data_IF_687319299327
#
_entry.id   IF_687319299327
#
_cell.length_a   1.000
_cell.length_b   1.000
_cell.length_c   1.000
_cell.angle_alpha   90.00
_cell.angle_beta   90.00
_cell.angle_gamma   90.00
#
_symmetry.space_group_name_H-M   'P 1'
#
loop_
_entity.id
_entity.type
_entity.pdbx_description
1 polymer ?
#
# COMPACT_ATOMS: atom_id res chain seq x y z
N UNK A 1 -11.86 40.63 6.29
CA UNK A 1 -10.44 40.82 5.64
C UNK A 1 -9.22 41.32 6.24
N UNK A 2 -9.45 41.76 7.72
CA UNK A 2 -8.25 42.78 8.11
C UNK A 2 -7.33 41.71 9.25
N UNK A 3 -7.78 40.16 9.81
CA UNK A 3 -7.09 39.70 10.21
C UNK A 3 -5.93 38.91 9.71
N UNK A 4 -5.77 38.96 8.38
CA UNK A 4 -4.62 38.26 7.57
C UNK A 4 -3.37 39.43 7.64
N UNK A 5 -3.51 40.48 7.42
CA UNK A 5 -2.40 41.34 7.53
C UNK A 5 -1.23 41.76 8.48
N UNK A 6 -1.93 41.61 9.69
CA UNK A 6 -1.19 41.94 11.34
C UNK A 6 -0.59 40.18 11.67
N UNK A 7 -0.62 39.41 11.10
CA UNK A 7 -0.74 37.96 12.03
C UNK A 7 0.52 37.40 11.28
N UNK A 8 0.95 37.98 9.62
CA UNK A 8 2.10 37.02 8.87
C UNK A 8 2.89 36.41 9.48
N UNK A 9 3.50 36.62 10.74
CA UNK A 9 4.75 35.78 11.28
C UNK A 9 3.91 34.12 11.64
N UNK A 10 2.84 34.50 12.16
CA UNK A 10 1.54 33.10 12.16
C UNK A 10 1.84 32.01 11.13
N UNK A 11 1.84 32.82 10.21
CA UNK A 11 1.19 32.12 8.94
C UNK A 11 2.83 31.32 8.92
N UNK A 12 3.52 31.97 8.62
CA UNK A 12 5.32 31.69 8.94
C UNK A 12 5.81 30.45 9.15
N UNK A 13 5.49 30.42 11.13
CA UNK A 13 5.99 29.29 11.98
C UNK A 13 4.37 28.16 11.95
N UNK A 14 3.77 28.42 11.41
CA UNK A 14 2.49 26.99 11.24
C UNK A 14 3.43 26.45 9.69
N UNK A 15 3.78 27.15 8.96
CA UNK A 15 4.44 26.41 7.40
C UNK A 15 5.62 25.41 8.17
N UNK A 16 6.49 26.62 8.71
CA UNK A 16 7.93 25.56 9.21
C UNK A 16 7.20 24.55 10.23
N UNK A 17 6.30 24.63 11.43
CA UNK A 17 6.04 23.26 12.03
C UNK A 17 5.38 21.86 10.65
N UNK A 18 4.94 22.50 10.23
CA UNK A 18 4.63 21.36 8.56
C UNK A 18 5.76 20.80 8.18
N UNK A 19 6.36 21.80 7.85
CA UNK A 19 7.95 20.97 7.09
C UNK A 19 8.35 20.24 7.61
N UNK A 20 8.73 20.77 9.19
CA UNK A 20 9.36 19.64 10.30
C UNK A 20 8.54 18.44 10.51
N UNK A 21 7.46 18.58 10.78
CA UNK A 21 6.72 17.18 10.72
C UNK A 21 6.82 16.35 9.95
N UNK A 22 6.97 16.63 8.46
CA UNK A 22 7.22 15.59 7.10
C UNK A 22 8.62 14.91 7.29
N UNK A 23 9.36 16.04 7.67
CA UNK A 23 10.66 15.54 7.83
C UNK A 23 11.23 14.59 9.16
N UNK A 24 10.57 14.75 9.81
CA UNK A 24 10.49 13.96 10.94
C UNK A 24 9.98 12.39 10.46
N UNK A 25 8.64 12.15 9.81
CA UNK A 25 7.95 11.43 9.36
C UNK A 25 8.44 10.40 8.86
N UNK A 26 9.34 11.12 7.84
CA UNK A 26 10.27 10.41 6.40
C UNK A 26 11.54 10.06 7.39
N UNK A 27 12.04 10.65 8.26
CA UNK A 27 13.46 10.43 8.95
C UNK A 27 13.00 8.95 10.19
N UNK A 28 11.61 9.01 10.24
CA UNK A 28 11.25 7.76 11.13
C UNK A 28 11.21 6.49 9.90
N UNK A 29 10.35 6.73 9.27
CA UNK A 29 10.24 6.15 7.90
C UNK A 29 11.66 5.34 8.02
N UNK A 30 12.63 5.68 7.77
CA UNK A 30 14.05 5.28 7.16
C UNK A 30 14.79 4.86 8.33
N UNK A 31 14.74 4.98 9.42
CA UNK A 31 15.26 4.51 10.40
C UNK A 31 14.41 3.00 10.98
N UNK A 32 13.07 3.28 10.59
CA UNK A 32 12.71 1.79 10.72
C UNK A 32 12.60 0.78 9.41
N UNK A 33 13.38 1.15 8.59
CA UNK A 33 13.65 0.29 6.56
C UNK A 33 15.14 0.04 7.33
N UNK A 34 15.94 0.32 7.91
CA UNK A 34 17.29 0.40 8.19
C UNK A 34 17.60 -0.87 9.04
N UNK A 35 16.78 -1.12 10.07
CA UNK A 35 16.72 -2.29 11.00
C UNK A 35 16.07 -3.77 10.84
N UNK A 36 15.27 -3.34 9.56
CA UNK A 36 15.07 -4.86 9.13
C UNK A 36 15.25 -5.17 7.93
N UNK A 37 17.07 -4.82 7.23
CA UNK A 37 17.00 -5.47 6.42
C UNK A 37 18.37 -6.53 6.20
N UNK A 38 18.33 -6.91 7.45
CA UNK A 38 19.18 -8.47 7.81
C UNK A 38 18.17 -9.56 7.28
N UNK A 39 18.62 -10.30 6.15
CA UNK A 39 18.01 -11.43 6.45
C UNK A 39 16.70 -11.66 5.63
N UNK A 40 16.47 -11.26 4.50
CA UNK A 40 15.37 -12.48 3.50
C UNK A 40 15.95 -12.83 2.55
N UNK A 41 15.93 -14.18 3.03
CA UNK A 41 16.33 -15.07 1.31
C UNK A 41 15.57 -15.59 0.55
N UNK A 42 16.16 -14.75 -0.44
CA UNK A 42 15.16 -14.50 -1.41
C UNK A 42 14.21 -16.39 -1.62
N UNK A 43 15.27 -17.24 -1.62
CA UNK A 43 14.36 -18.74 -1.85
C UNK A 43 13.25 -18.89 -1.13
N UNK A 44 13.02 -18.35 -0.31
CA UNK A 44 12.16 -18.95 0.66
C UNK A 44 10.81 -18.46 -0.07
N UNK A 45 10.25 -17.20 -0.77
CA UNK A 45 9.12 -16.56 -0.94
C UNK A 45 8.71 -17.57 -2.64
N UNK A 46 9.58 -18.03 -3.44
CA UNK A 46 8.78 -18.88 -4.55
C UNK A 46 7.99 -20.09 -4.24
N UNK A 47 8.17 -20.75 -3.25
CA UNK A 47 7.74 -21.75 -2.73
C UNK A 47 6.24 -22.00 -1.58
N UNK A 48 6.29 -20.00 -1.43
CA UNK A 48 5.22 -19.60 -0.86
C UNK A 48 4.03 -19.06 -1.23
N UNK A 49 4.24 -19.45 -2.82
CA UNK A 49 3.10 -19.02 -4.13
C UNK A 49 2.57 -19.71 -4.46
N UNK A 50 2.34 -21.22 -4.30
CA UNK A 50 1.92 -22.30 -4.96
C UNK A 50 0.60 -22.56 -4.43
N UNK A 51 -0.06 -22.34 -3.51
CA UNK A 51 -1.57 -22.95 -3.15
C UNK A 51 -2.60 -22.20 -2.53
N UNK A 52 -2.69 -20.91 -2.99
CA UNK A 52 -4.46 -20.58 -1.88
C UNK A 52 -5.52 -20.48 -3.57
N UNK A 53 -6.20 -20.93 -3.69
CA UNK A 53 -7.57 -20.45 -4.60
C UNK A 53 -8.60 -19.64 -3.52
N UNK A 54 -8.48 -18.45 -3.97
CA UNK A 54 -9.05 -17.47 -3.54
C UNK A 54 -11.00 -16.94 -3.82
N UNK A 55 -11.50 -17.91 -2.65
CA UNK A 55 -12.95 -17.63 -3.26
C UNK A 55 -13.52 -15.88 -2.68
N UNK A 56 -14.73 -15.48 -2.73
CA UNK A 56 -14.96 -14.06 -2.14
C UNK A 56 -16.05 -14.72 -1.13
N UNK A 57 -15.76 -14.51 0.11
CA UNK A 57 -16.99 -14.47 1.03
C UNK A 57 -18.13 -13.26 0.59
N UNK A 58 -19.08 -13.60 0.86
CA UNK A 58 -20.47 -13.51 0.62
C UNK A 58 -21.18 -12.62 1.35
N UNK A 59 -20.97 -12.66 2.49
CA UNK A 59 -21.23 -12.36 3.49
C UNK A 59 -19.94 -11.04 4.27
N UNK A 60 -18.99 -10.53 3.90
CA UNK A 60 -18.12 -9.60 4.34
C UNK A 60 -17.66 -8.97 2.96
N UNK A 61 -18.29 -9.61 1.52
CA UNK A 61 -18.73 -8.56 0.19
C UNK A 61 -16.87 -8.25 0.46
N UNK A 62 -15.45 -9.22 0.77
CA UNK A 62 -14.01 -9.05 0.23
C UNK A 62 -13.41 -9.81 -0.23
N UNK A 63 -12.21 -9.72 -0.96
CA UNK A 63 -11.54 -11.07 -1.54
C UNK A 63 -11.38 -11.45 -0.26
N UNK A 64 -11.61 -13.16 -0.25
CA UNK A 64 -10.84 -14.14 0.79
C UNK A 64 -9.60 -14.56 -0.22
N UNK A 65 -8.73 -13.65 -0.36
CA UNK A 65 -7.77 -14.06 -0.66
C UNK A 65 -6.53 -14.58 0.18
N UNK A 66 -5.09 -15.28 -0.42
CA UNK A 66 -4.36 -15.09 0.78
C UNK A 66 -3.40 -14.01 0.13
N UNK A 67 -2.73 -13.65 1.28
CA UNK A 67 -2.11 -12.10 1.21
C UNK A 67 -0.92 -11.95 -0.21
N UNK A 68 -0.73 -13.17 -1.29
CA UNK A 68 0.03 -13.34 -2.43
C UNK A 68 -1.25 -13.38 -3.35
N UNK A 69 -2.16 -13.56 -3.28
CA UNK A 69 -3.35 -13.37 -4.48
C UNK A 69 -3.99 -12.21 -4.26
N UNK A 70 -4.08 -11.24 -3.26
CA UNK A 70 -4.76 -10.29 -3.42
C UNK A 70 -3.61 -9.09 -3.36
N UNK A 71 -2.76 -9.56 -3.31
CA UNK A 71 -1.17 -8.49 -4.30
C UNK A 71 -1.26 -8.92 -5.72
N UNK A 72 -1.27 -10.14 -6.31
CA UNK A 72 -1.49 -10.13 -7.64
C UNK A 72 -2.25 -9.62 -8.25
N UNK A 73 -3.89 -9.93 -7.41
CA UNK A 73 -5.32 -9.10 -7.59
C UNK A 73 -4.65 -7.31 -7.83
N UNK A 74 -4.09 -6.20 -6.62
CA UNK A 74 -3.61 -5.20 -7.30
C UNK A 74 -3.28 -4.93 -8.03
N UNK A 75 -1.78 -5.42 -8.29
CA UNK A 75 -0.69 -5.43 -9.32
C UNK A 75 -1.14 -5.35 -10.27
N UNK A 76 -1.94 -6.61 -11.33
CA UNK A 76 -2.71 -6.36 -12.21
C UNK A 76 -3.39 -5.24 -12.59
N UNK A 77 -4.23 -4.95 -12.03
CA UNK A 77 -4.95 -3.64 -11.43
C UNK A 77 -4.20 -2.35 -11.90
N UNK A 78 -2.86 -2.07 -11.09
CA UNK A 78 -2.44 -1.11 -11.26
C UNK A 78 -1.72 -0.96 -12.55
N UNK A 79 -0.70 -1.89 -12.73
CA UNK A 79 -0.61 -2.09 -14.00
C UNK A 79 -1.57 -2.01 -15.24
N UNK A 80 -2.04 -2.55 -15.73
CA UNK A 80 -3.48 -2.14 -16.42
C UNK A 80 -3.60 -0.85 -16.19
N UNK A 81 -3.62 -0.37 -15.56
CA UNK A 81 -4.30 0.99 -15.59
C UNK A 81 -3.80 2.15 -15.52
N UNK A 82 -2.08 2.16 -15.22
CA UNK A 82 -0.66 2.63 -15.57
C UNK A 82 -0.33 2.57 -17.36
N UNK A 83 -0.87 1.27 -18.12
CA UNK A 83 -0.68 1.18 -19.64
C UNK A 83 -1.57 1.86 -20.32
N UNK A 84 -2.74 2.21 -19.47
CA UNK A 84 -4.19 3.17 -20.43
C UNK A 84 -3.52 4.38 -20.06
N UNK A 85 -2.57 4.57 -19.15
CA UNK A 85 -2.56 6.21 -19.16
C UNK A 85 -1.52 6.56 -20.03
N UNK A 86 -0.27 5.54 -19.84
CA UNK A 86 0.64 5.95 -20.63
C UNK A 86 0.17 5.82 -22.88
N UNK A 87 -1.13 5.07 -22.53
CA UNK A 87 -1.73 5.71 -24.01
C UNK A 87 -2.52 6.35 -23.85
N UNK A 88 -2.91 7.74 -22.91
CA UNK A 88 -3.28 8.89 -22.72
C UNK A 88 -4.61 8.47 -22.83
N UNK A 89 -5.36 7.35 -22.52
CA UNK A 89 -6.46 6.99 -22.66
C UNK A 89 -6.89 7.47 -20.46
N UNK A 90 -8.13 8.31 -20.20
CA UNK A 90 -8.52 8.36 -19.09
C UNK A 90 -9.07 7.05 -18.34
N UNK A 91 -8.61 7.31 -17.17
CA UNK A 91 -8.70 6.32 -16.25
C UNK A 91 -9.96 6.33 -15.03
N UNK A 92 -10.61 7.40 -14.99
CA UNK A 92 -11.09 7.99 -13.54
C UNK A 92 -11.85 6.69 -13.41
N UNK A 93 -12.71 6.06 -14.25
CA UNK A 93 -13.49 5.06 -13.38
C UNK A 93 -12.44 3.96 -13.21
N UNK A 94 -11.65 3.36 -13.40
CA UNK A 94 -10.53 2.68 -12.29
C UNK A 94 -10.48 2.72 -11.34
N UNK A 95 -9.86 3.82 -11.39
CA UNK A 95 -9.38 4.52 -10.15
C UNK A 95 -10.36 4.65 -8.73
N UNK A 96 -11.79 5.05 -9.43
CA UNK A 96 -12.61 4.58 -8.50
C UNK A 96 -12.92 3.26 -7.94
N UNK A 97 -13.11 2.29 -9.06
CA UNK A 97 -12.81 1.31 -8.38
C UNK A 97 -11.95 0.48 -7.69
N UNK A 98 -10.65 0.77 -8.35
CA UNK A 98 -9.56 0.51 -7.63
C UNK A 98 -9.86 0.77 -5.85
N UNK A 99 -10.53 2.03 -5.71
CA UNK A 99 -10.51 2.53 -5.21
C UNK A 99 -11.66 2.29 -3.69
N UNK A 100 -13.00 1.95 -4.22
CA UNK A 100 -13.87 1.23 -3.69
C UNK A 100 -13.85 -0.30 -3.34
N UNK A 101 -12.75 -0.62 -3.65
CA UNK A 101 -12.27 -1.90 -3.54
C UNK A 101 -11.08 -1.93 -2.21
N UNK A 102 -10.21 -1.29 -2.24
CA UNK A 102 -9.21 -0.52 -1.01
C UNK A 102 -10.01 -0.31 0.08
N UNK A 103 -10.73 0.88 -0.10
CA UNK A 103 -12.18 0.79 1.22
C UNK A 103 -12.26 0.12 1.94
N UNK A 104 -13.61 -1.19 1.05
CA UNK A 104 -14.18 -2.15 1.20
C UNK A 104 -13.13 -3.25 2.12
N UNK A 105 -12.02 -3.50 1.38
CA UNK A 105 -11.21 -4.43 2.46
C UNK A 105 -10.48 -3.54 3.76
N UNK A 106 -10.19 -2.44 3.56
CA UNK A 106 -9.49 -1.70 4.56
C UNK A 106 -10.83 -1.81 6.11
N UNK A 107 -12.20 -1.64 5.81
CA UNK A 107 -13.37 -1.83 6.73
C UNK A 107 -13.21 -3.65 7.24
N UNK A 108 -13.15 -4.64 6.33
CA UNK A 108 -14.04 -5.55 6.04
C UNK A 108 -13.39 -6.45 7.40
N UNK A 109 -14.46 -6.93 8.38
CA UNK A 109 -13.69 -7.35 9.82
C UNK A 109 -12.65 -8.82 9.82
N UNK A 110 -12.25 -9.11 8.41
CA UNK A 110 -12.02 -10.91 8.12
C UNK A 110 -9.99 -9.89 8.69
N UNK A 111 -9.74 -10.31 9.94
CA UNK A 111 -8.43 -9.82 10.45
C UNK A 111 -7.38 -10.75 9.96
N UNK A 112 -6.10 -10.30 8.70
CA UNK A 112 -5.05 -10.52 9.05
C UNK A 112 -4.19 -9.64 9.53
N UNK A 113 -3.18 -9.98 10.26
CA UNK A 113 -2.10 -8.90 10.85
C UNK A 113 -1.57 -8.00 10.20
N UNK A 114 -1.62 -6.90 10.51
CA UNK A 114 -0.51 -6.22 9.20
C UNK A 114 -1.29 -5.27 8.66
N UNK A 115 -2.74 -5.82 8.87
CA UNK A 115 -3.82 -4.96 7.41
C UNK A 115 -3.28 -3.48 6.98
N UNK A 116 -3.63 -2.78 8.40
CA UNK A 116 -3.32 -1.17 8.28
C UNK A 116 -2.42 -0.90 7.27
N UNK A 117 -0.75 -1.52 7.06
CA UNK A 117 0.32 -1.27 6.52
C UNK A 117 0.01 -2.43 5.03
N UNK A 118 -0.78 -3.32 5.15
CA UNK A 118 -0.95 -3.52 3.58
C UNK A 118 -1.70 -2.78 2.89
N UNK A 119 -2.82 -2.30 3.29
CA UNK A 119 -3.92 -1.26 2.88
C UNK A 119 -2.75 -0.61 2.84
N UNK A 120 -2.30 0.51 3.58
CA UNK A 120 -1.43 1.91 3.49
C UNK A 120 -0.71 1.71 2.27
N UNK A 121 -0.38 0.91 1.58
CA UNK A 121 1.06 0.74 0.19
C UNK A 121 -0.08 0.83 -1.10
N UNK A 122 -1.09 -0.28 -0.87
CA UNK A 122 -1.96 0.02 -1.88
C UNK A 122 -2.64 1.64 -2.28
N UNK A 123 -3.04 1.87 -1.29
CA UNK A 123 -3.66 3.62 -0.86
C UNK A 123 -2.33 4.64 -1.39
N UNK A 124 -1.34 4.20 -0.98
CA UNK A 124 -0.47 5.65 -1.69
C UNK A 124 -0.48 5.02 -2.77
N UNK A 125 -0.22 4.20 -3.45
CA UNK A 125 -0.40 3.96 -5.19
C UNK A 125 -0.92 4.28 -5.98
N UNK A 126 -2.20 4.25 -5.20
CA UNK A 126 -3.26 4.62 -5.79
C UNK A 126 -3.67 6.33 -6.33
N UNK A 127 -2.66 7.26 -4.76
CA UNK A 127 -2.35 8.55 -5.02
C UNK A 127 -1.32 9.12 -6.34
N UNK A 128 -0.52 7.97 -6.13
CA UNK A 128 0.37 8.52 -7.80
C UNK A 128 -0.18 7.94 -8.97
N UNK A 129 -0.76 6.71 -9.17
CA UNK A 129 -1.98 6.37 -10.43
C UNK A 129 -2.82 7.39 -10.46
N UNK A 130 -3.20 7.98 -9.49
CA UNK A 130 -4.66 9.52 -9.71
C UNK A 130 -3.60 11.07 -9.90
N UNK A 131 -2.68 11.13 -9.72
CA UNK A 131 -1.55 12.04 -9.96
C UNK A 131 -1.51 11.83 -11.25
N UNK A 132 -0.68 10.17 -11.85
CA UNK A 132 0.15 10.17 -13.09
C UNK A 132 -1.24 10.61 -14.22
N UNK A 133 -2.35 9.95 -13.63
CA UNK A 133 -3.82 10.30 -14.69
C UNK A 133 -4.31 11.83 -14.78
N UNK A 134 -3.91 12.33 -13.93
CA UNK A 134 -4.30 13.90 -13.74
C UNK A 134 -3.26 14.94 -15.13
N UNK A 135 -1.97 14.24 -14.76
CA UNK A 135 -0.84 15.13 -15.93
C UNK A 135 -1.10 14.74 -17.09
N UNK A 136 -1.25 13.43 -17.52
CA UNK A 136 -1.56 12.83 -18.60
C UNK A 136 -2.70 13.59 -19.12
N UNK A 137 -3.80 13.74 -18.09
CA UNK A 137 -5.02 14.75 -18.79
C UNK A 137 -4.54 16.21 -19.51
N UNK A 138 -3.35 16.58 -18.50
CA UNK A 138 -2.70 17.87 -18.43
C UNK A 138 -1.34 18.07 -19.99
N UNK A 139 -1.25 16.94 -20.31
CA UNK A 139 -0.17 16.85 -21.11
C UNK A 139 1.00 17.48 -20.48
N UNK A 140 1.44 16.95 -19.35
CA UNK A 140 2.06 17.06 -18.36
C UNK A 140 2.98 15.58 -17.96
N UNK A 141 4.21 15.56 -18.66
CA UNK A 141 4.57 14.32 -18.59
C UNK A 141 6.25 14.16 -17.43
N UNK A 142 6.40 15.44 -17.25
CA UNK A 142 8.20 15.91 -16.33
C UNK A 142 8.26 14.41 -15.41
N UNK A 143 7.30 14.68 -14.25
CA UNK A 143 6.82 13.47 -13.18
C UNK A 143 6.29 11.95 -13.49
N UNK A 144 5.89 11.98 -14.37
CA UNK A 144 5.17 10.18 -15.00
C UNK A 144 6.10 9.11 -14.79
N UNK A 145 7.19 9.44 -14.87
CA UNK A 145 8.66 8.17 -14.68
C UNK A 145 8.47 7.96 -13.04
N UNK A 146 8.66 8.90 -12.35
CA UNK A 146 9.18 8.99 -10.63
C UNK A 146 7.31 8.38 -10.38
N UNK A 147 5.84 9.05 -10.70
CA UNK A 147 4.85 8.68 -10.37
C UNK A 147 4.95 7.11 -10.37
N UNK A 148 5.39 6.49 -11.65
CA UNK A 148 5.34 5.01 -11.59
C UNK A 148 6.02 4.29 -10.82
N UNK A 149 7.76 4.71 -10.61
CA UNK A 149 8.41 3.96 -9.81
C UNK A 149 7.85 3.81 -8.53
N UNK A 150 6.99 5.23 -7.93
CA UNK A 150 6.30 4.97 -6.74
C UNK A 150 5.44 4.26 -6.56
N UNK A 151 4.36 3.84 -7.88
CA UNK A 151 3.55 3.07 -7.74
C UNK A 151 4.17 1.95 -7.02
N UNK A 152 4.72 1.33 -8.32
CA UNK A 152 5.79 0.02 -7.70
C UNK A 152 6.75 -0.38 -6.35
N UNK A 153 6.94 0.85 -5.76
CA UNK A 153 7.39 0.82 -5.16
C UNK A 153 6.26 0.76 -3.36
N UNK A 154 5.28 1.23 -3.57
CA UNK A 154 4.55 1.10 -2.58
C UNK A 154 3.35 -0.46 -3.09
N UNK A 155 3.36 -0.71 -4.14
CA UNK A 155 3.00 -2.07 -4.45
C UNK A 155 3.99 -3.16 -3.46
N UNK A 156 5.07 -3.09 -4.14
CA UNK A 156 6.16 -4.20 -3.10
C UNK A 156 5.79 -4.00 -1.54
N UNK A 157 6.31 -2.83 -1.14
CA UNK A 157 5.54 -2.55 0.34
C UNK A 157 4.54 -3.10 0.55
N UNK A 158 3.41 -3.06 0.40
CA UNK A 158 2.10 -3.83 0.31
C UNK A 158 2.51 -5.26 0.83
N UNK A 159 3.13 -6.25 -0.47
CA UNK A 159 3.55 -7.38 -0.88
C UNK A 159 4.16 -7.32 0.55
N UNK A 160 5.04 -7.47 0.64
CA UNK A 160 6.43 -7.41 2.04
C UNK A 160 5.34 -7.39 3.01
N UNK A 161 4.29 -6.16 3.52
CA UNK A 161 3.67 -6.13 4.99
C UNK A 161 3.12 -7.41 4.84
N UNK A 162 2.35 -7.96 3.87
CA UNK A 162 1.38 -8.81 4.12
C UNK A 162 2.15 -9.93 4.24
N UNK A 163 3.19 -10.70 3.26
CA UNK A 163 4.48 -12.16 3.76
C UNK A 163 4.65 -11.76 4.96
N UNK A 164 5.02 -10.78 5.91
CA UNK A 164 5.39 -10.28 6.88
C UNK A 164 3.81 -11.28 8.29
N UNK A 165 3.34 -10.40 8.26
CA UNK A 165 1.97 -10.84 8.69
C UNK A 165 1.94 -12.44 8.59
N UNK A 166 1.94 -13.43 7.26
CA UNK A 166 1.59 -14.82 7.11
C UNK A 166 2.67 -15.44 8.13
N UNK A 167 4.39 -15.31 8.05
CA UNK A 167 5.14 -15.96 8.87
C UNK A 167 5.29 -15.95 9.94
N UNK A 168 4.21 -14.24 10.27
CA UNK A 168 4.37 -14.16 12.10
C UNK A 168 3.02 -15.24 12.42
N UNK A 169 2.04 -14.77 11.56
CA UNK A 169 0.84 -16.45 11.56
C UNK A 169 1.07 -17.58 11.63
N UNK A 170 1.86 -18.41 10.96
CA UNK A 170 2.31 -19.53 11.01
C UNK A 170 3.06 -20.15 11.81
N UNK A 171 4.31 -18.87 12.57
CA UNK A 171 4.93 -19.70 13.45
C UNK A 171 4.23 -19.51 15.11
N UNK A 172 2.84 -18.66 15.46
CA UNK A 172 2.24 -18.40 16.83
C UNK A 172 1.27 -19.77 16.13
N UNK A 173 1.17 -20.42 15.32
CA UNK A 173 -0.09 -21.60 14.75
C UNK A 173 1.15 -22.62 15.19
N UNK A 174 2.42 -22.99 14.94
CA UNK A 174 3.34 -24.13 15.23
C UNK A 174 3.80 -24.00 16.77
N UNK A 175 4.12 -22.67 17.34
CA UNK A 175 4.07 -22.64 18.57
C UNK A 175 2.89 -23.45 19.39
N UNK A 176 2.08 -23.55 19.20
CA UNK A 176 0.61 -23.43 20.03
C UNK A 176 0.07 -25.21 19.54
N UNK A 177 0.80 -25.58 18.33
CA UNK A 177 0.77 -27.46 18.33
C UNK A 177 1.73 -27.37 18.60
N UNK A 178 2.71 -27.41 19.21
CA UNK A 178 3.91 -28.19 20.08
C UNK A 178 3.54 -27.82 21.37
N UNK A 179 2.86 -26.87 21.84
CA UNK A 179 2.75 -27.00 23.36
C UNK A 179 1.53 -28.04 23.24
N UNK A 180 0.82 -28.67 22.92
CA UNK A 180 -0.41 -29.36 22.59
C UNK A 180 -0.13 -31.03 22.83
N UNK A 181 0.78 -31.46 21.97
CA UNK A 181 1.69 -32.21 22.10
C UNK A 181 2.84 -33.02 23.51
N UNK A 182 3.38 -31.64 23.51
CA UNK A 182 4.07 -31.86 24.86
C UNK A 182 3.15 -32.18 26.27
N UNK A 183 1.52 -32.28 26.33
CA UNK A 183 0.31 -32.39 27.34
C UNK A 183 0.32 -33.70 27.13
#
# INVERSE_FOLDING_TARGET
MKLIKENKWIIIVIGIIIVLLVVYFLVSMANDAKESSKELDNRKVSDLVQETKGSIDEDSGALVKSNVERHRYYEKRFYDAERKVMDNKNIDKEIDAIKDTIERESKATFIFENKENVMSGYLSALISLSELNENTKKNDTENNKMLIESINDNLTYSQREGLKAEIKTKKAVEEEMSKKNDE
#
